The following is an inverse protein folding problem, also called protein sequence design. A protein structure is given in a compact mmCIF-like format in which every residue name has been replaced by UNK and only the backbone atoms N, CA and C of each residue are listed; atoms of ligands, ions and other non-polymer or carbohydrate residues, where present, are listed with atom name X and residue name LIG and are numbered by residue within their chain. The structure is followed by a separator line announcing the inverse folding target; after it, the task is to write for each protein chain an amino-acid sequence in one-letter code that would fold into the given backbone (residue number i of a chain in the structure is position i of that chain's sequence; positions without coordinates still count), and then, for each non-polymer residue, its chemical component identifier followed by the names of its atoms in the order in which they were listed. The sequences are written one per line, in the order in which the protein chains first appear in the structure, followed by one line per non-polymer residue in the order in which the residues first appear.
data_IF_647819872169
#
_entry.id   IF_647819872169
#
_cell.length_a   1.000
_cell.length_b   1.000
_cell.length_c   1.000
_cell.angle_alpha   90.00
_cell.angle_beta   90.00
_cell.angle_gamma   90.00
#
_symmetry.space_group_name_H-M   'P 1'
#
loop_
_entity.id
_entity.type
_entity.pdbx_description
1 polymer ?
#
# COMPACT_ATOMS: atom_id res chain seq x y z
N UNK A 1 -10.62 -34.13 51.65
CA UNK A 1 -9.51 -34.08 50.73
C UNK A 1 -9.55 -32.58 49.69
N UNK A 2 -9.54 -31.17 50.33
CA UNK A 2 -9.54 -30.49 49.61
C UNK A 2 -8.20 -30.24 48.47
N UNK A 3 -9.67 -30.31 46.68
CA UNK A 3 -8.14 -29.74 45.54
C UNK A 3 -8.87 -28.00 45.68
N UNK A 4 -7.74 -27.88 45.95
CA UNK A 4 -7.44 -26.44 45.81
C UNK A 4 -7.34 -26.26 43.86
N UNK A 5 -8.44 -25.98 43.16
CA UNK A 5 -8.10 -25.78 41.88
C UNK A 5 -7.35 -24.06 41.83
N UNK A 6 -6.04 -24.30 41.49
CA UNK A 6 -5.26 -23.08 41.37
C UNK A 6 -5.43 -22.26 40.34
N UNK A 7 -6.27 -21.22 40.05
CA UNK A 7 -7.10 -20.52 39.18
C UNK A 7 -5.96 -19.90 38.33
N UNK A 8 -5.21 -20.28 37.33
CA UNK A 8 -4.48 -19.22 36.78
C UNK A 8 -4.78 -18.18 36.89
N UNK A 9 -3.61 -16.78 37.18
CA UNK A 9 -3.81 -15.46 37.18
C UNK A 9 -4.18 -15.00 35.65
N UNK A 10 -5.47 -14.36 36.23
CA UNK A 10 -5.80 -13.95 34.58
C UNK A 10 -4.76 -12.63 34.26
N UNK A 11 -4.38 -12.69 33.16
CA UNK A 11 -3.61 -12.19 32.12
C UNK A 11 -4.39 -11.04 31.83
N UNK A 12 -3.48 -9.75 32.38
CA UNK A 12 -3.93 -8.20 32.32
C UNK A 12 -4.76 -8.26 30.82
N UNK A 13 -5.83 -7.72 30.80
CA UNK A 13 -6.69 -6.90 29.34
C UNK A 13 -5.37 -6.28 28.81
N UNK A 14 -4.91 -6.33 27.25
CA UNK A 14 -4.20 -5.16 27.63
C UNK A 14 -4.61 -3.76 27.80
N UNK A 15 -4.03 -2.61 28.16
CA UNK A 15 -4.54 -1.35 27.82
C UNK A 15 -4.67 -0.90 26.66
N UNK A 16 -5.59 -0.42 26.09
CA UNK A 16 -6.02 0.28 24.84
C UNK A 16 -4.54 1.36 24.16
N UNK A 17 -4.18 1.62 25.06
CA UNK A 17 -2.35 2.35 24.63
C UNK A 17 -1.58 1.70 23.94
N UNK A 18 -1.79 0.49 24.78
CA UNK A 18 -0.75 -0.68 24.43
C UNK A 18 -0.93 -1.66 22.84
N UNK A 19 -2.37 -1.48 22.96
CA UNK A 19 -2.85 -2.20 21.75
C UNK A 19 -2.73 -1.19 20.64
N UNK A 20 -2.81 0.24 20.79
CA UNK A 20 -2.35 1.40 19.72
C UNK A 20 -1.70 1.01 19.26
N UNK A 21 0.00 0.91 20.15
CA UNK A 21 1.21 1.01 19.80
C UNK A 21 1.45 -0.18 19.23
N UNK A 22 0.95 -1.06 19.39
CA UNK A 22 0.77 -2.61 18.44
C UNK A 22 0.31 -2.23 16.82
N UNK A 23 -0.64 -1.80 17.13
CA UNK A 23 -1.22 -1.48 15.80
C UNK A 23 -0.51 -0.52 15.24
N UNK A 24 -0.39 0.74 15.80
CA UNK A 24 0.56 1.41 15.13
C UNK A 24 2.27 1.12 14.41
N UNK A 25 2.48 0.10 15.49
CA UNK A 25 3.98 -0.19 15.24
C UNK A 25 4.21 -1.13 13.75
N UNK A 26 3.45 -2.29 13.86
CA UNK A 26 3.43 -3.26 12.96
C UNK A 26 2.64 -2.51 11.53
N UNK A 27 1.96 -1.49 11.02
CA UNK A 27 1.00 -1.24 10.30
C UNK A 27 1.40 -0.40 9.47
N UNK A 28 2.62 0.33 10.90
CA UNK A 28 3.87 1.51 10.03
C UNK A 28 5.17 0.44 9.21
N UNK A 29 5.56 -0.75 9.64
CA UNK A 29 6.78 -1.32 9.15
C UNK A 29 6.25 -2.18 7.40
N UNK A 30 4.92 -2.77 8.02
CA UNK A 30 5.05 -3.81 7.13
C UNK A 30 4.86 -3.04 5.63
N UNK A 31 4.00 -2.33 5.45
CA UNK A 31 4.16 -1.56 4.05
C UNK A 31 5.65 -0.54 3.62
N UNK A 32 6.53 -0.65 4.54
CA UNK A 32 7.63 0.38 4.30
C UNK A 32 8.29 0.13 2.75
N UNK A 33 8.28 -0.92 2.01
CA UNK A 33 8.96 -1.61 0.76
C UNK A 33 8.63 -1.21 0.24
N UNK A 34 6.79 -0.89 -0.28
CA UNK A 34 6.10 -0.29 -1.19
C UNK A 34 6.49 1.54 -0.80
N UNK A 35 6.15 1.86 0.37
CA UNK A 35 6.97 3.59 0.56
C UNK A 35 8.36 3.76 -0.13
N UNK A 36 9.35 2.78 0.06
CA UNK A 36 11.04 2.81 -0.17
C UNK A 36 10.93 2.68 -1.46
N UNK A 37 9.73 1.55 -2.35
CA UNK A 37 9.89 1.61 -3.68
C UNK A 37 11.04 1.89 -4.95
N UNK A 38 10.99 3.43 -4.74
CA UNK A 38 12.02 3.86 -5.44
C UNK A 38 13.44 3.93 -5.22
N UNK A 39 13.48 4.22 -4.38
CA UNK A 39 14.90 3.35 -3.92
C UNK A 39 15.20 1.73 -3.81
N UNK A 40 14.25 1.06 -3.21
CA UNK A 40 14.59 0.04 -3.57
C UNK A 40 14.81 -0.51 -4.70
N UNK A 41 13.75 -0.33 -6.04
CA UNK A 41 14.11 -0.94 -7.13
C UNK A 41 15.41 -0.15 -7.45
N UNK A 42 15.77 1.02 -7.37
CA UNK A 42 17.15 1.58 -8.17
C UNK A 42 18.30 0.50 -7.21
N UNK A 43 18.41 0.40 -5.95
CA UNK A 43 19.29 -0.75 -5.78
C UNK A 43 19.18 -1.83 -5.98
N UNK A 44 18.40 -2.72 -6.30
CA UNK A 44 18.40 -3.79 -6.95
C UNK A 44 18.84 -3.74 -8.36
N UNK A 45 18.16 -3.03 -8.59
CA UNK A 45 18.97 -2.86 -10.39
C UNK A 45 20.66 -2.35 -10.48
N UNK A 46 21.29 -1.84 -9.57
CA UNK A 46 22.73 -1.29 -9.52
C UNK A 46 23.27 -2.33 -8.46
N UNK A 47 23.00 -2.97 -7.66
CA UNK A 47 24.05 -4.14 -7.01
C UNK A 47 23.79 -5.41 -7.59
N UNK A 48 22.07 -6.19 -8.18
CA UNK A 48 22.01 -7.41 -8.01
C UNK A 48 22.30 -7.59 -9.48
N UNK A 49 21.90 -6.22 -10.54
CA UNK A 49 21.88 -6.20 -11.77
C UNK A 49 20.91 -6.87 -12.28
N UNK A 50 19.62 -6.27 -11.53
CA UNK A 50 18.44 -7.26 -12.34
C UNK A 50 17.57 -6.30 -12.85
N UNK A 51 17.09 -6.84 -14.07
CA UNK A 51 16.37 -6.33 -15.19
C UNK A 51 15.41 -5.81 -14.85
N UNK A 52 14.67 -4.85 -15.43
CA UNK A 52 13.12 -4.36 -15.05
C UNK A 52 12.26 -5.13 -15.25
N UNK A 53 11.97 -6.55 -15.65
CA UNK A 53 11.41 -7.65 -15.64
C UNK A 53 11.22 -8.09 -14.56
N UNK A 54 12.76 -8.38 -13.90
CA UNK A 54 12.70 -8.96 -12.46
C UNK A 54 12.34 -8.20 -11.24
N UNK A 55 13.01 -6.54 -11.46
CA UNK A 55 12.18 -6.38 -10.55
C UNK A 55 10.83 -5.96 -10.41
N UNK A 56 10.64 -5.76 -11.23
CA UNK A 56 8.85 -6.26 -11.36
C UNK A 56 7.82 -7.18 -10.87
N UNK A 57 8.49 -8.03 -11.37
CA UNK A 57 8.00 -9.22 -10.55
C UNK A 57 8.39 -9.32 -9.24
N UNK A 58 9.30 -8.96 -8.65
CA UNK A 58 9.37 -8.98 -7.49
C UNK A 58 8.41 -8.02 -6.51
N UNK A 59 8.28 -6.91 -7.02
CA UNK A 59 7.61 -6.00 -6.24
C UNK A 59 6.13 -6.61 -6.43
N UNK A 60 5.67 -7.30 -7.39
CA UNK A 60 4.17 -7.51 -7.88
C UNK A 60 3.87 -8.76 -6.48
N UNK A 61 4.85 -10.13 -6.69
CA UNK A 61 5.04 -10.74 -5.84
C UNK A 61 4.87 -10.65 -4.17
N UNK A 62 5.77 -9.78 -4.08
CA UNK A 62 5.32 -8.89 -2.52
C UNK A 62 4.23 -8.22 -2.08
N UNK A 63 4.35 -7.55 -3.25
CA UNK A 63 2.61 -6.50 -2.84
C UNK A 63 1.20 -7.43 -3.24
N UNK A 64 1.52 -8.25 -3.96
CA UNK A 64 0.20 -9.41 -4.14
C UNK A 64 0.29 -9.85 -2.62
N UNK A 65 1.71 -11.05 -2.06
CA UNK A 65 1.45 -11.52 -1.31
C UNK A 65 0.66 -11.25 -0.01
N UNK A 66 1.08 -9.39 0.29
CA UNK A 66 0.44 -8.59 0.69
C UNK A 66 -0.81 -8.97 1.67
N UNK A 67 -1.45 -8.93 -0.04
CA UNK A 67 -3.09 -8.87 -0.35
C UNK A 67 -3.63 -10.28 -0.24
N UNK A 68 -2.66 -10.91 -1.02
CA UNK A 68 -3.44 -12.46 -1.04
C UNK A 68 -3.79 -12.86 0.38
N UNK A 69 -2.72 -12.42 1.80
CA UNK A 69 -3.02 -12.70 2.76
C UNK A 69 -4.48 -12.76 3.22
N UNK A 70 -4.98 -11.58 3.08
CA UNK A 70 -6.81 -11.79 3.22
C UNK A 70 -7.36 -12.50 2.76
N UNK A 71 -7.31 -13.45 1.72
CA UNK A 71 -8.74 -14.75 1.58
C UNK A 71 -7.82 -15.85 2.40
N UNK A 72 -6.77 -16.38 3.04
CA UNK A 72 -6.36 -17.33 3.90
C UNK A 72 -7.13 -16.58 5.82
N UNK A 73 -6.77 -15.34 6.11
CA UNK A 73 -7.68 -14.40 6.78
C UNK A 73 -9.15 -14.97 7.28
N UNK A 74 -9.64 -15.11 6.33
CA UNK A 74 -11.21 -15.23 6.22
C UNK A 74 -11.48 -16.88 7.36
N UNK A 75 -10.11 -17.74 6.94
CA UNK A 75 -10.47 -19.13 7.50
C UNK A 75 -9.49 -19.05 8.88
N UNK A 76 -9.06 -17.91 9.00
CA UNK A 76 -7.86 -18.93 10.58
C UNK A 76 -8.26 -17.57 11.57
N UNK A 77 -8.68 -16.53 10.88
CA UNK A 77 -8.53 -15.25 11.81
C UNK A 77 -10.01 -15.39 13.24
N UNK A 78 -10.85 -16.13 12.80
CA UNK A 78 -12.19 -16.57 14.32
C UNK A 78 -11.57 -17.73 14.66
N UNK A 79 -10.32 -18.47 14.33
CA UNK A 79 -10.16 -19.81 14.74
C UNK A 79 -9.01 -19.51 15.59
N UNK A 80 -8.14 -19.07 15.22
CA UNK A 80 -6.81 -18.44 16.22
C UNK A 80 -6.86 -17.92 16.58
N UNK A 81 -5.81 -17.68 18.08
CA UNK A 81 -5.15 -16.68 18.95
C UNK A 81 -4.66 -15.58 18.26
N UNK A 82 -5.17 -14.60 18.20
CA UNK A 82 -4.37 -13.21 17.39
C UNK A 82 -3.06 -13.15 18.13
N UNK A 83 -2.61 -13.28 19.38
CA UNK A 83 -1.42 -13.49 20.11
C UNK A 83 -0.32 -13.88 19.14
N UNK A 84 -0.89 -15.95 19.16
CA UNK A 84 0.11 -16.55 18.47
C UNK A 84 0.22 -16.44 16.81
N UNK A 85 -0.75 -16.26 16.58
CA UNK A 85 -0.60 -15.77 15.41
C UNK A 85 0.24 -14.65 14.53
N UNK A 86 0.18 -13.34 15.58
CA UNK A 86 1.09 -12.39 15.68
C UNK A 86 2.61 -12.61 15.60
N UNK A 87 2.92 -13.55 16.87
CA UNK A 87 4.38 -13.93 17.13
C UNK A 87 4.91 -14.93 15.83
N UNK A 88 3.77 -15.60 15.78
CA UNK A 88 4.06 -16.90 14.04
C UNK A 88 4.63 -15.35 13.09
N UNK A 89 3.63 -14.23 12.96
CA UNK A 89 3.95 -13.93 11.85
C UNK A 89 5.21 -12.86 11.94
N UNK A 90 5.72 -12.24 13.17
CA UNK A 90 6.64 -11.85 13.03
C UNK A 90 7.81 -12.54 13.09
N UNK A 91 7.74 -13.76 13.75
CA UNK A 91 9.19 -14.60 13.50
C UNK A 91 9.07 -15.25 11.91
N UNK A 92 8.22 -15.34 10.99
CA UNK A 92 8.45 -15.13 9.64
C UNK A 92 8.84 -14.73 8.97
N UNK A 93 8.59 -13.06 9.49
CA UNK A 93 8.61 -11.76 8.92
C UNK A 93 10.47 -11.44 8.96
N UNK A 94 10.76 -11.77 10.13
CA UNK A 94 12.23 -11.73 10.42
C UNK A 94 12.82 -12.15 9.91
N UNK A 95 12.97 -13.39 10.37
CA UNK A 95 13.52 -14.79 9.40
C UNK A 95 13.47 -14.76 7.93
N UNK A 96 12.41 -14.65 7.12
CA UNK A 96 12.62 -13.77 5.97
C UNK A 96 13.31 -12.83 5.48
N UNK A 97 13.64 -11.69 6.74
CA UNK A 97 13.90 -10.55 6.09
C UNK A 97 15.44 -10.90 6.22
N UNK A 98 16.27 -11.55 7.20
CA UNK A 98 17.09 -11.61 7.62
C UNK A 98 17.94 -12.63 6.44
N UNK A 99 17.41 -13.55 5.77
CA UNK A 99 17.23 -14.37 5.15
C UNK A 99 17.91 -13.39 3.22
N UNK A 100 16.62 -12.46 3.41
CA UNK A 100 17.02 -12.08 2.10
C UNK A 100 17.79 -11.02 2.41
N UNK A 101 18.64 -10.73 3.62
CA UNK A 101 19.91 -9.89 3.40
C UNK A 101 21.44 -10.50 2.84
N UNK A 102 20.67 -11.62 2.95
CA UNK A 102 22.37 -12.86 2.75
C UNK A 102 21.88 -13.64 1.37
N UNK A 103 20.64 -13.29 0.75
CA UNK A 103 20.59 -14.03 -0.62
C UNK A 103 21.28 -13.40 -1.95
N UNK A 104 22.37 -13.68 -2.80
CA UNK A 104 22.24 -13.43 -4.22
C UNK A 104 21.42 -14.03 -5.44
N UNK A 105 20.64 -15.23 -4.71
CA UNK A 105 19.58 -15.80 -5.74
C UNK A 105 18.50 -14.99 -5.96
N UNK A 106 18.37 -14.70 -7.38
CA UNK A 106 16.84 -13.93 -7.80
C UNK A 106 15.57 -14.61 -7.37
N UNK A 107 15.64 -16.10 -7.69
CA UNK A 107 14.54 -16.98 -7.25
C UNK A 107 14.48 -17.20 -5.54
N UNK A 108 15.28 -17.25 -5.20
CA UNK A 108 15.53 -17.21 -3.68
C UNK A 108 14.96 -16.30 -2.52
N UNK A 109 15.53 -15.07 -4.01
CA UNK A 109 14.87 -13.86 -2.78
C UNK A 109 13.66 -13.10 -3.65
N UNK A 110 13.09 -13.95 -4.86
CA UNK A 110 11.77 -13.70 -4.69
C UNK A 110 10.40 -14.26 -4.10
N UNK A 111 11.16 -16.02 -3.43
CA UNK A 111 10.35 -16.82 -2.48
C UNK A 111 10.44 -15.95 -0.92
N UNK A 112 11.39 -15.61 -0.87
CA UNK A 112 11.48 -15.11 0.72
C UNK A 112 10.60 -13.51 0.48
N UNK A 113 11.25 -12.69 -0.39
CA UNK A 113 9.89 -11.58 -0.43
C UNK A 113 8.69 -11.85 -0.56
N UNK A 114 8.79 -12.88 -1.17
CA UNK A 114 6.57 -13.58 -0.69
C UNK A 114 6.53 -14.03 0.51
N UNK A 115 7.03 -14.60 1.48
CA UNK A 115 6.98 -14.86 2.10
C UNK A 115 6.63 -13.90 3.43
N UNK A 116 7.76 -12.95 3.49
CA UNK A 116 7.92 -12.01 4.09
C UNK A 116 6.72 -11.17 3.90
N UNK A 117 6.37 -10.77 3.13
CA UNK A 117 5.00 -10.36 2.13
C UNK A 117 3.48 -10.86 3.01
N UNK A 118 3.46 -11.92 2.97
CA UNK A 118 2.22 -12.88 3.18
C UNK A 118 2.57 -12.68 4.93
N UNK A 119 3.27 -13.16 5.51
CA UNK A 119 3.33 -12.82 6.93
C UNK A 119 3.11 -11.53 7.29
N UNK A 120 3.74 -10.32 7.06
CA UNK A 120 3.18 -8.82 6.63
C UNK A 120 1.91 -8.50 6.58
N UNK A 121 1.61 -8.95 5.50
CA UNK A 121 -0.25 -9.24 5.40
C UNK A 121 -1.34 -9.29 6.08
N UNK A 122 -0.64 -10.36 7.08
CA UNK A 122 -1.41 -11.46 8.16
C UNK A 122 -1.19 -10.43 9.10
N UNK A 123 0.06 -10.09 9.60
CA UNK A 123 -0.35 -8.71 10.80
C UNK A 123 -0.99 -7.39 10.61
N UNK A 124 -1.31 -7.44 9.18
CA UNK A 124 -2.09 -5.71 8.48
C UNK A 124 -3.47 -6.67 9.08
N UNK A 125 -3.96 -7.52 8.67
CA UNK A 125 -5.29 -8.06 8.76
C UNK A 125 -5.48 -7.83 10.51
N UNK A 126 -4.12 -8.35 11.08
CA UNK A 126 -4.82 -8.35 12.76
C UNK A 126 -4.64 -7.00 13.34
N UNK A 127 -4.00 -6.13 12.69
CA UNK A 127 -3.69 -4.83 13.14
C UNK A 127 -4.93 -4.31 12.29
N UNK A 128 -6.06 -4.08 11.12
CA UNK A 128 -7.15 -3.82 11.07
C UNK A 128 -8.44 -4.16 12.11
N UNK A 129 -8.11 -5.63 12.41
CA UNK A 129 -9.56 -6.39 13.22
C UNK A 129 -9.04 -5.70 14.86
N UNK A 130 -7.56 -5.94 15.13
CA UNK A 130 -7.84 -4.81 16.39
C UNK A 130 -8.15 -3.62 16.26
N UNK A 131 -8.04 -2.86 15.56
CA UNK A 131 -8.02 -1.31 15.33
C UNK A 131 -9.76 -1.34 15.19
N UNK A 132 -10.45 -2.22 14.69
CA UNK A 132 -12.04 -2.09 14.59
C UNK A 132 -12.70 -2.56 16.10
N UNK A 133 -11.86 -3.05 17.19
CA UNK A 133 -12.32 -3.43 18.50
C UNK A 133 -12.07 -2.44 19.93
N UNK A 134 -11.35 -0.99 19.37
CA UNK A 134 -11.09 0.06 20.15
C UNK A 134 -12.08 1.46 20.02
N UNK A 135 -12.09 1.85 21.19
CA UNK A 135 -13.05 2.81 21.46
C UNK A 135 -12.81 4.04 20.30
N UNK A 136 -12.00 4.43 19.64
CA UNK A 136 -11.84 5.60 18.59
C UNK A 136 -11.32 4.70 17.63
N UNK A 137 -11.29 3.69 16.84
CA UNK A 137 -11.22 2.87 15.27
C UNK A 137 -10.77 4.31 14.58
N UNK A 138 -11.19 5.36 13.94
CA UNK A 138 -10.59 6.56 13.46
C UNK A 138 -9.01 7.19 13.93
N UNK A 139 -9.24 7.17 15.08
CA UNK A 139 -7.77 8.08 15.71
C UNK A 139 -6.41 6.59 15.51
N UNK A 140 -6.92 5.65 15.58
CA UNK A 140 -5.84 4.12 15.37
C UNK A 140 -5.35 3.98 13.72
N UNK A 141 -6.46 4.58 12.84
CA UNK A 141 -6.04 4.30 11.58
C UNK A 141 -5.52 5.73 11.04
N UNK A 142 -5.80 6.80 11.46
CA UNK A 142 -4.98 8.14 11.58
C UNK A 142 -3.50 7.81 11.85
N UNK A 143 -3.29 7.50 12.99
CA UNK A 143 -1.42 7.28 13.81
C UNK A 143 -1.16 6.55 12.83
N UNK A 144 -1.93 4.76 12.26
CA UNK A 144 -1.37 4.08 11.36
C UNK A 144 -1.12 5.04 10.29
N UNK A 145 -1.77 5.51 9.59
CA UNK A 145 -1.32 6.56 8.04
C UNK A 145 -0.14 7.24 8.34
N UNK A 146 -0.15 8.14 9.32
CA UNK A 146 0.77 9.04 10.00
C UNK A 146 2.19 7.99 10.32
N UNK A 147 2.09 7.10 11.20
CA UNK A 147 3.60 6.10 11.24
C UNK A 147 4.00 5.43 9.97
N UNK A 148 3.22 5.08 9.14
CA UNK A 148 3.77 4.63 7.75
C UNK A 148 4.30 5.65 6.88
N UNK A 149 3.64 6.54 6.60
CA UNK A 149 3.94 7.74 5.81
C UNK A 149 5.17 8.56 6.42
N UNK A 150 5.91 8.23 7.88
CA UNK A 150 6.86 8.86 8.68
C UNK A 150 8.31 8.13 8.74
N UNK A 151 7.36 6.37 8.68
CA UNK A 151 9.11 6.05 8.48
C UNK A 151 9.48 5.86 7.24
N UNK A 152 8.54 6.02 5.94
CA UNK A 152 8.54 5.76 4.78
C UNK A 152 9.18 6.69 4.29
N UNK A 153 9.12 7.97 4.37
CA UNK A 153 10.16 9.44 4.50
C UNK A 153 11.84 9.17 5.24
N UNK A 154 11.71 8.77 6.73
CA UNK A 154 12.74 8.42 7.35
C UNK A 154 13.85 7.62 6.66
N UNK A 155 12.97 6.43 5.90
CA UNK A 155 13.90 5.59 5.37
C UNK A 155 14.29 5.66 3.44
N UNK A 156 13.56 6.53 3.22
CA UNK A 156 13.91 7.21 1.70
C UNK A 156 15.14 8.00 2.07
N UNK A 157 15.22 9.02 3.01
CA UNK A 157 16.38 10.09 3.58
C UNK A 157 17.74 8.85 3.81
N UNK A 158 17.07 8.08 4.58
CA UNK A 158 18.24 7.46 5.13
C UNK A 158 19.03 6.29 4.33
N UNK A 159 18.41 5.78 3.27
CA UNK A 159 18.35 4.51 2.56
C UNK A 159 19.51 4.76 1.59
N UNK A 160 19.64 5.80 0.50
CA UNK A 160 20.73 6.00 -0.56
C UNK A 160 21.98 6.06 0.55
N UNK A 161 22.34 6.36 1.83
CA UNK A 161 23.06 6.25 2.64
C UNK A 161 23.89 4.95 3.00
N UNK A 162 22.53 3.99 3.28
CA UNK A 162 22.81 3.02 4.01
C UNK A 162 23.10 2.48 2.60
N UNK A 163 22.58 2.36 1.48
CA UNK A 163 22.59 1.34 0.67
C UNK A 163 24.05 1.76 0.16
N UNK A 164 24.98 2.78 0.13
CA UNK A 164 26.30 2.85 -0.44
C UNK A 164 27.11 2.17 0.38
N UNK A 165 26.80 2.21 1.92
CA UNK A 165 28.15 1.56 3.05
C UNK A 165 27.77 -0.32 3.07
N UNK A 166 26.20 -0.28 3.15
CA UNK A 166 25.77 -1.99 3.46
C UNK A 166 25.06 -2.73 2.21
N UNK A 167 24.92 -1.66 0.77
CA UNK A 167 24.13 -2.09 -0.27
C UNK A 167 22.21 -2.54 0.04
N UNK A 168 21.82 -3.71 -0.92
CA UNK A 168 20.37 -3.76 -0.59
C UNK A 168 19.65 -4.58 1.03
N UNK A 169 21.25 -5.42 1.59
CA UNK A 169 20.64 -5.84 2.65
C UNK A 169 20.13 -4.73 3.90
N UNK A 170 20.91 -3.67 3.94
CA UNK A 170 20.89 -2.36 5.02
C UNK A 170 19.48 -2.86 4.65
N UNK A 171 18.40 -2.64 3.76
CA UNK A 171 16.55 -2.32 4.09
C UNK A 171 16.24 -3.46 4.43
N UNK A 172 16.75 -4.80 4.27
CA UNK A 172 15.91 -5.66 5.06
C UNK A 172 16.26 -6.40 6.45
N UNK A 173 17.87 -6.24 6.90
CA UNK A 173 18.00 -6.21 8.23
C UNK A 173 17.52 -5.00 8.94
N UNK A 174 17.49 -3.62 8.45
CA UNK A 174 16.83 -2.76 8.61
C UNK A 174 14.94 -2.95 9.14
N UNK A 175 14.21 -3.46 8.23
CA UNK A 175 13.09 -4.48 8.46
C UNK A 175 12.88 -5.08 9.41
N UNK A 176 13.92 -6.13 9.73
CA UNK A 176 14.05 -6.95 10.73
C UNK A 176 14.17 -6.61 11.95
N UNK A 177 14.93 -5.49 12.22
CA UNK A 177 15.25 -5.19 13.37
C UNK A 177 14.10 -4.39 13.86
N UNK A 178 13.74 -3.75 13.09
CA UNK A 178 12.53 -2.62 13.20
C UNK A 178 11.20 -3.23 13.49
N UNK A 179 10.82 -5.31 13.17
CA UNK A 179 10.00 -5.81 13.55
C UNK A 179 10.27 -6.47 14.58
N UNK A 180 11.71 -7.01 14.82
CA UNK A 180 12.09 -7.53 16.23
C UNK A 180 11.99 -6.66 17.67
N UNK A 181 11.76 -4.82 17.43
CA UNK A 181 11.80 -4.25 18.35
C UNK A 181 10.43 -3.54 18.89
N UNK A 182 9.75 -4.28 17.94
CA UNK A 182 8.21 -3.95 17.77
C UNK A 182 7.50 -5.72 18.44
N UNK A 183 7.93 -6.27 18.21
CA UNK A 183 8.08 -8.03 18.76
C UNK A 183 7.49 -8.20 19.76
N UNK A 184 7.51 -7.83 21.10
CA UNK A 184 7.19 -7.93 22.13
C UNK A 184 5.41 -6.90 22.42
N UNK A 185 5.28 -5.63 21.57
CA UNK A 185 4.05 -5.46 21.15
C UNK A 185 3.35 -6.61 20.87
N UNK A 186 3.19 -8.14 19.91
CA UNK A 186 2.84 -8.94 19.69
C UNK A 186 1.34 -9.63 21.16
N UNK A 187 2.11 -9.35 22.26
CA UNK A 187 1.15 -9.08 23.11
C UNK A 187 0.30 -8.77 23.43
N UNK A 188 0.28 -7.28 22.56
CA UNK A 188 -0.67 -6.34 22.97
C UNK A 188 -1.99 -6.37 22.31
N UNK A 189 -1.94 -7.65 21.34
CA UNK A 189 -3.46 -7.74 20.42
C UNK A 189 -4.23 -8.73 21.29
N UNK A 190 -5.79 -7.96 21.02
CA UNK A 190 -6.69 -8.83 21.84
C UNK A 190 -6.28 -10.97 22.03
N UNK A 191 -7.18 -11.95 23.02
CA UNK A 191 -6.99 -12.88 22.60
C UNK A 191 -8.13 -13.27 21.80
N UNK A 192 -8.90 -12.27 21.65
CA UNK A 192 -10.64 -12.27 21.25
C UNK A 192 -10.33 -13.06 20.00
N UNK A 193 -11.64 -14.14 19.97
CA UNK A 193 -12.27 -14.40 18.58
C UNK A 193 -13.79 -13.42 18.38
N UNK A 194 -13.40 -12.38 18.30
CA UNK A 194 -14.33 -11.33 18.03
C UNK A 194 -14.23 -10.74 16.50
N UNK A 195 -14.29 -11.83 15.95
CA UNK A 195 -14.76 -11.40 14.40
C UNK A 195 -16.29 -11.58 14.28
N UNK A 196 -17.22 -10.17 14.77
CA UNK A 196 -18.42 -10.01 14.06
C UNK A 196 -18.52 -10.01 12.49
N UNK A 197 -18.70 -11.31 12.15
CA UNK A 197 -19.29 -11.04 10.60
C UNK A 197 -20.65 -10.35 10.73
N UNK A 198 -20.06 -9.24 10.11
CA UNK A 198 -21.25 -8.56 9.41
C UNK A 198 -21.69 -9.01 8.37
N UNK A 199 -22.49 -9.98 8.16
CA UNK A 199 -23.82 -10.19 7.77
C UNK A 199 -24.12 -9.74 6.37
N UNK A 200 -23.49 -9.10 5.84
CA UNK A 200 -24.50 -8.32 4.38
C UNK A 200 -25.42 -9.24 4.21
N UNK A 201 -26.47 -8.55 4.14
CA UNK A 201 -27.70 -9.08 3.38
C UNK A 201 -27.22 -9.18 1.82
N UNK A 202 -28.01 -9.98 1.15
CA UNK A 202 -27.91 -10.41 0.26
C UNK A 202 -29.32 -9.58 -0.86
N UNK A 203 -28.58 -8.62 -1.49
CA UNK A 203 -29.57 -7.57 -2.29
C UNK A 203 -29.06 -7.73 -3.82
N UNK A 204 -30.12 -8.39 -4.59
CA UNK A 204 -30.25 -8.47 -6.16
C UNK A 204 -30.65 -7.71 -6.97
N UNK A 205 -29.60 -7.01 -7.93
CA UNK A 205 -30.27 -6.01 -9.24
C UNK A 205 -28.85 -6.28 -9.72
N UNK A 206 -29.34 -6.43 -11.66
CA UNK A 206 -28.09 -6.71 -12.10
C UNK A 206 -28.09 -5.42 -12.94
N UNK A 207 -28.65 -4.50 -12.62
CA UNK A 207 -28.32 -3.20 -13.42
C UNK A 207 -26.93 -2.38 -11.89
N UNK A 208 -27.05 -2.79 -11.24
CA UNK A 208 -26.23 -3.02 -9.78
C UNK A 208 -24.61 -3.46 -9.79
N UNK A 209 -25.00 -4.57 -10.35
CA UNK A 209 -23.74 -5.59 -10.75
C UNK A 209 -23.00 -4.52 -11.56
N UNK A 210 -22.92 -4.03 -12.80
CA UNK A 210 -22.46 -3.69 -13.86
C UNK A 210 -21.96 -2.21 -13.29
N UNK A 211 -22.39 -1.00 -12.29
CA UNK A 211 -21.81 0.04 -11.58
C UNK A 211 -20.26 -0.31 -10.37
N UNK A 212 -21.17 -1.06 -9.83
CA UNK A 212 -19.46 -1.84 -9.09
C UNK A 212 -18.69 -2.66 -9.75
N UNK A 213 -19.05 -3.30 -11.13
CA UNK A 213 -17.98 -3.29 -12.01
C UNK A 213 -17.14 -2.14 -12.51
N UNK A 214 -17.17 -1.40 -12.66
CA UNK A 214 -16.92 -0.26 -13.14
C UNK A 214 -16.02 0.24 -12.49
N UNK A 215 -16.94 0.71 -11.21
CA UNK A 215 -15.78 1.08 -9.81
C UNK A 215 -14.60 0.22 -9.52
N UNK A 216 -14.71 -1.28 -9.55
CA UNK A 216 -13.59 -1.88 -9.07
C UNK A 216 -12.89 -1.87 -10.43
N UNK A 217 -13.19 -1.77 -11.79
CA UNK A 217 -12.09 -1.39 -12.57
C UNK A 217 -11.59 0.11 -12.38
N UNK A 218 -11.67 0.95 -12.18
CA UNK A 218 -11.36 2.22 -12.28
C UNK A 218 -10.33 2.13 -11.08
N UNK A 219 -10.61 1.76 -10.04
CA UNK A 219 -9.97 1.33 -8.84
C UNK A 219 -8.55 0.94 -9.27
N UNK A 220 -8.75 -0.49 -9.68
CA UNK A 220 -7.75 -1.23 -10.18
C UNK A 220 -6.85 -0.51 -11.35
N UNK A 221 -7.13 0.16 -12.30
CA UNK A 221 -6.59 0.97 -13.07
C UNK A 221 -5.94 2.30 -12.89
N UNK A 222 -6.46 2.66 -11.67
CA UNK A 222 -5.91 3.45 -10.81
C UNK A 222 -4.70 2.85 -9.94
N UNK A 223 -4.73 2.06 -9.32
CA UNK A 223 -3.38 1.48 -8.63
C UNK A 223 -2.26 1.02 -9.48
N UNK A 224 -2.73 0.47 -10.79
CA UNK A 224 -1.89 -0.43 -11.25
C UNK A 224 -0.99 1.03 -12.31
N UNK A 225 -1.55 2.09 -12.89
CA UNK A 225 -1.01 2.96 -13.33
C UNK A 225 0.05 3.75 -12.23
N UNK A 226 -0.67 4.06 -10.99
CA UNK A 226 0.29 4.73 -10.20
C UNK A 226 1.34 3.87 -9.56
N UNK A 227 0.96 2.44 -9.15
CA UNK A 227 1.87 1.53 -8.57
C UNK A 227 3.43 1.01 -9.38
N UNK A 228 3.15 0.89 -10.89
CA UNK A 228 4.49 0.79 -11.84
C UNK A 228 4.99 2.63 -12.16
N UNK A 229 4.73 3.08 -11.96
CA UNK A 229 5.62 4.35 -12.24
C UNK A 229 6.42 4.92 -10.71
N UNK A 230 5.11 4.41 -9.64
CA UNK A 230 6.31 4.72 -8.19
C UNK A 230 7.24 3.90 -7.87
N UNK A 231 7.20 2.55 -8.37
CA UNK A 231 8.26 1.70 -8.10
C UNK A 231 9.30 1.89 -9.23
N UNK A 232 9.09 2.42 -10.66
CA UNK A 232 10.53 2.83 -11.31
C UNK A 232 10.93 4.53 -11.48
N UNK A 233 10.04 4.83 -10.41
CA UNK A 233 10.62 6.41 -11.05
C UNK A 233 11.73 7.04 -10.15
N UNK A 234 12.54 5.90 -9.54
CA UNK A 234 13.82 6.17 -8.64
C UNK A 234 15.05 6.18 -10.23
N UNK A 235 14.53 4.84 -11.09
CA UNK A 235 15.35 4.71 -12.33
C UNK A 235 15.34 5.90 -13.09
N UNK A 236 14.01 6.52 -13.41
CA UNK A 236 14.23 8.23 -13.88
C UNK A 236 14.82 9.00 -13.58
N UNK A 237 15.13 8.99 -12.20
CA UNK A 237 16.11 9.83 -11.20
C UNK A 237 17.29 9.75 -11.67
N UNK A 238 17.84 8.51 -11.77
CA UNK A 238 18.86 7.99 -12.36
C UNK A 238 19.57 8.15 -13.52
N UNK A 239 18.48 8.13 -14.85
CA UNK A 239 18.80 8.11 -16.06
C UNK A 239 18.82 9.52 -16.30
N UNK A 240 18.57 10.86 -15.52
CA UNK A 240 18.08 11.84 -15.41
C UNK A 240 19.53 12.35 -15.08
N UNK A 241 20.36 11.88 -14.33
CA UNK A 241 21.53 11.95 -13.25
C UNK A 241 21.72 12.72 -11.99
N UNK A 242 20.66 12.14 -11.66
CA UNK A 242 20.25 13.23 -10.28
C UNK A 242 20.92 12.22 -9.37
N UNK A 243 21.69 12.77 -8.21
CA UNK A 243 21.94 12.03 -7.45
C UNK A 243 20.65 10.61 -6.54
N UNK A 244 21.61 10.00 -6.42
CA UNK A 244 20.35 8.71 -4.93
C UNK A 244 20.34 9.64 -3.89
N UNK A 245 20.79 10.80 -3.41
CA UNK A 245 20.82 11.12 -1.75
C UNK A 245 19.29 12.26 -2.23
N UNK A 246 19.60 12.73 -3.39
CA UNK A 246 18.95 13.97 -3.74
C UNK A 246 17.82 13.60 -4.30
N UNK A 247 17.74 12.74 -4.87
CA UNK A 247 16.22 11.41 -5.01
C UNK A 247 15.54 11.37 -4.05
N UNK A 248 15.84 10.20 -2.54
CA UNK A 248 15.98 10.14 -1.90
C UNK A 248 15.17 10.99 -1.20
N UNK A 249 15.59 12.50 -0.59
CA UNK A 249 14.85 13.39 -0.11
C UNK A 249 13.80 14.30 -0.94
N UNK A 250 13.61 14.16 -2.12
CA UNK A 250 12.60 14.68 -2.70
C UNK A 250 11.42 13.89 -2.66
N UNK A 251 11.96 12.52 -2.61
CA UNK A 251 10.65 11.42 -2.17
C UNK A 251 10.18 10.84 -0.62
N UNK A 252 10.90 11.69 0.03
CA UNK A 252 10.95 11.83 1.14
C UNK A 252 9.55 12.59 1.79
N UNK A 253 10.14 14.21 0.91
CA UNK A 253 9.02 15.18 1.21
C UNK A 253 8.25 15.33 0.13
N UNK A 254 7.80 14.57 -0.54
CA UNK A 254 6.91 13.94 -1.62
C UNK A 254 6.14 13.07 -0.81
N UNK A 255 6.24 12.22 -0.02
CA UNK A 255 6.14 11.29 1.09
C UNK A 255 5.25 12.13 1.90
N UNK A 256 5.87 12.92 2.54
CA UNK A 256 5.17 13.82 3.63
C UNK A 256 4.05 14.91 2.78
N UNK A 257 4.24 15.10 1.53
CA UNK A 257 3.18 16.06 0.97
C UNK A 257 2.06 14.92 0.65
N UNK A 258 2.28 14.16 0.54
CA UNK A 258 0.86 13.05 0.49
C UNK A 258 -0.30 13.22 1.56
N UNK A 259 0.57 13.82 2.99
CA UNK A 259 -0.27 13.84 4.38
C UNK A 259 -1.09 15.39 4.07
N UNK A 260 -0.48 16.06 3.16
CA UNK A 260 -1.37 17.42 3.13
C UNK A 260 -2.42 17.05 1.32
N UNK A 261 -1.82 16.23 0.95
CA UNK A 261 -2.93 15.71 -0.28
C UNK A 261 -4.80 15.31 0.13
N UNK A 262 -4.03 14.45 1.52
CA UNK A 262 -5.25 13.57 1.81
C UNK A 262 -6.11 14.76 2.77
N UNK A 263 -4.99 15.75 3.72
CA UNK A 263 -6.11 16.71 4.30
C UNK A 263 -6.21 17.69 3.71
N UNK A 264 -6.24 18.14 2.23
CA UNK A 264 -6.59 18.84 1.66
C UNK A 264 -8.41 18.08 0.77
N UNK A 265 -7.76 16.90 0.55
CA UNK A 265 -9.35 16.50 0.32
C UNK A 265 -10.48 16.53 1.64
N UNK A 266 -9.84 16.13 2.29
CA UNK A 266 -10.72 15.85 3.80
C UNK A 266 -11.82 17.49 4.19
N UNK A 267 -10.92 18.71 3.99
CA UNK A 267 -11.10 19.48 3.74
C UNK A 267 -11.96 20.43 2.45
N UNK A 268 -11.94 19.90 1.37
CA UNK A 268 -12.38 20.62 0.12
C UNK A 268 -13.60 19.71 -0.43
N UNK A 269 -13.78 18.19 0.19
CA UNK A 269 -14.64 16.98 -0.14
C UNK A 269 -16.03 17.52 0.21
N UNK A 270 -16.17 18.50 1.34
CA UNK A 270 -17.72 19.25 1.36
C UNK A 270 -18.35 20.27 0.38
N UNK A 271 -17.19 20.99 -0.12
CA UNK A 271 -17.14 22.20 -0.55
C UNK A 271 -17.57 22.06 -2.13
N UNK A 272 -16.91 21.25 -2.53
CA UNK A 272 -17.19 20.94 -4.16
C UNK A 272 -17.46 19.69 -4.50
N UNK A 273 -18.37 19.79 -6.26
CA UNK A 273 -18.51 18.75 -6.72
C UNK A 273 -17.65 17.20 -6.35
N UNK A 274 -18.00 16.28 -6.45
CA UNK A 274 -16.76 15.07 -6.32
C UNK A 274 -16.44 14.98 -7.71
N UNK A 275 -17.49 15.14 -8.39
CA UNK A 275 -16.73 15.19 -9.85
C UNK A 275 -15.28 15.92 -10.47
N UNK A 276 -15.80 17.51 -9.63
CA UNK A 276 -14.58 18.76 -10.49
C UNK A 276 -13.02 18.02 -9.22
N UNK A 277 -13.57 17.46 -7.83
CA UNK A 277 -12.52 17.30 -7.69
C UNK A 277 -11.93 15.88 -7.87
N UNK A 278 -12.10 14.52 -8.45
CA UNK A 278 -11.86 13.78 -9.13
C UNK A 278 -11.36 14.24 -10.42
N UNK A 279 -11.41 14.99 -11.02
CA UNK A 279 -10.65 15.33 -12.47
C UNK A 279 -9.45 16.62 -12.35
N UNK A 280 -9.55 17.03 -10.33
CA UNK A 280 -8.19 18.01 -10.67
C UNK A 280 -7.28 17.10 -9.86
N UNK A 281 -7.88 16.09 -9.29
CA UNK A 281 -6.53 15.51 -8.57
C UNK A 281 -5.98 14.38 -10.00
N UNK A 282 -7.12 14.00 -10.88
CA UNK A 282 -6.08 12.75 -11.78
C UNK A 282 -5.47 13.82 -13.05
N UNK A 283 -5.89 15.12 -13.29
CA UNK A 283 -5.18 16.44 -13.88
C UNK A 283 -3.42 16.34 -13.50
N UNK A 284 -3.63 16.55 -12.01
CA UNK A 284 -2.50 16.75 -11.21
C UNK A 284 -1.41 15.53 -11.85
N UNK A 285 -2.03 14.35 -11.01
CA UNK A 285 -1.60 12.98 -11.01
C UNK A 285 -1.13 13.04 -12.53
N UNK A 286 -2.01 13.13 -13.54
CA UNK A 286 -1.21 13.40 -15.32
C UNK A 286 -0.29 13.80 -15.47
N UNK A 287 -0.57 15.45 -15.42
CA UNK A 287 0.52 16.45 -15.76
C UNK A 287 2.06 15.55 -14.71
N UNK A 288 1.81 14.82 -13.45
CA UNK A 288 3.20 14.81 -12.52
C UNK A 288 3.60 13.24 -13.70
N UNK A 289 3.21 12.61 -14.15
CA UNK A 289 3.74 11.66 -15.11
C UNK A 289 4.22 12.23 -16.31
N UNK A 290 3.22 12.98 -17.03
CA UNK A 290 4.11 13.65 -18.27
C UNK A 290 5.15 15.19 -17.93
N UNK A 291 5.37 14.87 -16.58
CA UNK A 291 6.60 15.83 -16.05
C UNK A 291 8.02 15.09 -15.82
N UNK A 292 7.38 13.54 -16.23
CA UNK A 292 8.67 12.70 -15.70
C UNK A 292 9.65 12.17 -17.44
N UNK A 293 8.62 13.14 -18.21
CA UNK A 293 9.22 12.44 -19.68
C UNK A 293 10.37 12.99 -19.98
N UNK A 294 11.70 12.45 -20.75
CA UNK A 294 12.55 13.23 -21.42
C UNK A 294 13.34 13.47 -20.61
N UNK A 295 13.73 12.91 -19.68
CA UNK A 295 15.52 12.95 -18.48
C UNK A 295 15.37 14.62 -17.79
N UNK A 296 14.20 14.66 -16.61
CA UNK A 296 14.20 15.88 -16.57
C UNK A 296 15.18 16.25 -15.77
N UNK A 297 15.13 17.63 -15.44
CA UNK A 297 16.12 17.83 -14.93
C UNK A 297 15.47 18.60 -13.23
N UNK A 298 16.50 18.38 -12.38
CA UNK A 298 16.06 18.67 -11.24
C UNK A 298 14.68 18.71 -10.29
N UNK A 299 14.37 19.93 -11.00
CA UNK A 299 13.39 21.23 -10.21
C UNK A 299 11.80 20.06 -11.12
N UNK A 300 12.40 19.82 -12.56
CA UNK A 300 10.99 19.14 -12.97
C UNK A 300 10.67 17.68 -12.50
N UNK A 301 11.86 17.33 -12.21
CA UNK A 301 11.85 15.83 -11.46
C UNK A 301 10.81 16.25 -10.04
N UNK A 302 11.39 16.75 -9.32
CA UNK A 302 11.25 17.69 -7.83
C UNK A 302 9.60 17.37 -7.99
N UNK A 303 9.20 18.75 -8.47
CA UNK A 303 7.78 18.68 -8.91
C UNK A 303 7.29 17.82 -9.26
N UNK A 304 7.43 16.84 -10.29
CA UNK A 304 6.74 15.73 -10.30
C UNK A 304 6.55 14.54 -9.70
N UNK A 305 7.58 14.55 -8.54
CA UNK A 305 7.26 13.51 -7.81
C UNK A 305 7.19 14.18 -6.42
N UNK A 306 6.64 15.43 -6.28
CA UNK A 306 5.79 16.33 -5.16
C UNK A 306 4.35 16.08 -5.38
N UNK A 307 4.04 16.49 -6.61
CA UNK A 307 2.62 16.22 -7.12
C UNK A 307 2.07 15.05 -7.17
N UNK A 308 2.97 13.92 -8.06
CA UNK A 308 2.32 12.31 -8.07
C UNK A 308 1.48 12.05 -6.38
N UNK A 309 2.75 12.32 -5.35
CA UNK A 309 2.61 11.95 -3.81
C UNK A 309 1.38 12.34 -3.82
N UNK A 310 1.18 13.90 -3.31
CA UNK A 310 -0.32 14.93 -3.66
C UNK A 310 -1.36 13.99 -4.53
N UNK A 311 -1.25 14.14 -5.46
CA UNK A 311 -2.59 13.32 -6.03
C UNK A 311 -2.76 12.12 -5.76
N UNK A 312 -2.14 11.53 -5.51
CA UNK A 312 -2.49 10.13 -5.22
C UNK A 312 -3.13 10.09 -4.28
N UNK A 313 -2.51 10.65 -3.12
CA UNK A 313 -3.58 10.82 -1.82
C UNK A 313 -4.47 11.56 -1.50
N UNK A 314 -4.64 12.79 -2.54
CA UNK A 314 -5.76 13.56 -2.67
C UNK A 314 -6.98 13.00 -3.60
N UNK A 315 -6.74 11.75 -4.45
CA UNK A 315 -7.54 11.33 -5.74
C UNK A 315 -8.62 10.34 -4.77
N UNK A 316 -7.84 9.56 -4.08
CA UNK A 316 -7.95 8.30 -2.83
C UNK A 316 -9.44 8.12 -2.33
N UNK A 317 -9.81 9.87 -1.16
CA UNK A 317 -11.04 9.72 -0.82
C UNK A 317 -12.36 9.70 -1.64
N UNK A 318 -11.89 10.39 -2.40
CA UNK A 318 -12.99 10.85 -3.40
C UNK A 318 -12.96 9.43 -4.76
N UNK A 319 -12.59 8.42 -4.74
CA UNK A 319 -12.84 7.37 -5.13
C UNK A 319 -13.37 5.99 -4.21
N UNK A 320 -12.98 5.82 -2.92
CA UNK A 320 -13.99 5.11 -1.91
C UNK A 320 -14.92 5.78 -1.82
N UNK A 321 -15.33 7.17 -1.63
CA UNK A 321 -16.60 8.08 -1.43
C UNK A 321 -17.27 7.50 -2.41
N UNK A 322 -16.74 7.40 -3.86
CA UNK A 322 -17.66 6.98 -4.74
C UNK A 322 -18.13 5.16 -4.91
N UNK A 323 -17.32 4.86 -4.77
CA UNK A 323 -17.79 3.17 -4.12
C UNK A 323 -18.51 2.96 -2.89
N UNK A 324 -18.35 3.29 -2.24
CA UNK A 324 -19.88 3.54 -0.66
C UNK A 324 -20.76 4.05 -1.00
N UNK A 325 -20.87 4.83 -2.19
CA UNK A 325 -22.14 5.28 -2.55
C UNK A 325 -23.05 4.45 -3.37
N UNK A 326 -22.30 3.35 -3.68
CA UNK A 326 -23.01 1.95 -4.97
C UNK A 326 -23.08 1.17 -4.21
N UNK A 327 -22.17 0.37 -3.29
CA UNK A 327 -22.74 -0.13 -2.21
C UNK A 327 -23.28 0.00 -1.17
N UNK A 328 -24.58 -0.82 -1.29
CA UNK A 328 -25.85 -0.80 -0.15
C UNK A 328 -25.46 -2.20 0.64
N UNK A 329 -24.30 -3.35 0.09
CA UNK A 329 -24.33 -4.74 0.83
C UNK A 329 -23.27 -4.64 1.45
N UNK A 330 -22.24 -3.12 1.54
CA UNK A 330 -20.80 -3.46 2.30
C UNK A 330 -19.79 -4.34 1.57
N UNK A 331 -19.97 -5.30 0.99
CA UNK A 331 -19.63 -6.54 -0.39
C UNK A 331 -18.55 -5.84 -1.55
N UNK A 332 -18.71 -4.30 -1.64
CA UNK A 332 -17.68 -3.46 -2.58
C UNK A 332 -16.78 -3.56 -1.89
N UNK A 333 -17.06 -2.62 -0.57
CA UNK A 333 -15.95 -1.94 0.39
C UNK A 333 -15.17 -3.16 0.56
N UNK A 334 -15.49 -4.42 0.96
CA UNK A 334 -15.02 -5.70 1.63
C UNK A 334 -13.62 -5.90 0.55
N UNK A 335 -14.45 -5.82 -0.81
CA UNK A 335 -13.31 -6.28 -2.30
C UNK A 335 -12.44 -5.51 -2.28
N UNK A 336 -12.56 -4.13 -2.15
CA UNK A 336 -11.76 -2.83 -2.45
C UNK A 336 -10.64 -3.03 -1.67
N UNK A 337 -10.30 -3.60 -0.68
CA UNK A 337 -8.58 -3.69 -0.17
C UNK A 337 -8.07 -4.96 -1.21
N UNK A 338 -8.55 -5.38 -1.72
CA UNK A 338 -8.12 -6.74 -2.85
C UNK A 338 -8.21 -6.39 -4.39
N UNK A 339 -8.98 -5.30 -4.52
CA UNK A 339 -8.52 -4.68 -5.52
C UNK A 339 -7.43 -3.25 -5.98
N UNK A 340 -7.53 -2.77 -4.82
CA UNK A 340 -5.96 -1.72 -4.65
C UNK A 340 -4.75 -2.62 -4.32
N UNK A 341 -4.82 -3.99 -3.71
CA UNK A 341 -3.71 -4.57 -4.03
C UNK A 341 -3.03 -5.36 -4.99
N UNK A 342 -4.52 -5.74 -5.58
CA UNK A 342 -4.41 -6.72 -7.27
C UNK A 342 -3.84 -5.05 -8.26
N UNK A 343 -4.23 -3.79 -7.98
CA UNK A 343 -3.43 -3.35 -8.55
C UNK A 343 -1.90 -2.92 -8.65
N UNK A 344 -1.55 -2.80 -7.21
CA UNK A 344 -0.62 -2.26 -6.53
C UNK A 344 0.52 -3.64 -6.93
N UNK A 345 0.18 -4.78 -6.94
CA UNK A 345 0.36 -6.10 -7.55
C UNK A 345 1.04 -6.33 -9.07
N UNK A 346 -0.08 -5.81 -9.78
CA UNK A 346 -0.08 -5.81 -11.09
C UNK A 346 0.74 -4.68 -12.01
N UNK A 347 0.81 -3.84 -11.60
CA UNK A 347 1.12 -2.27 -12.13
C UNK A 347 2.74 -2.86 -11.95
N UNK A 348 3.62 -2.81 -11.21
CA UNK A 348 4.94 -2.79 -11.17
C UNK A 348 5.42 -4.17 -12.29
N UNK A 349 4.56 -5.48 -12.22
CA UNK A 349 4.84 -6.80 -13.52
C UNK A 349 4.75 -5.85 -14.66
N UNK A 350 3.57 -4.99 -14.91
CA UNK A 350 3.28 -4.31 -16.16
C UNK A 350 4.07 -3.17 -16.65
N UNK A 351 4.75 -2.63 -15.79
CA UNK A 351 6.07 -1.79 -15.74
C UNK A 351 7.02 -2.13 -16.00
N UNK A 352 7.80 -3.25 -15.23
CA UNK A 352 8.61 -4.06 -16.02
C UNK A 352 9.01 -4.69 -17.41
N UNK A 353 7.62 -5.17 -17.75
CA UNK A 353 7.40 -5.46 -19.15
C UNK A 353 7.76 -4.51 -20.19
N UNK A 354 6.78 -3.65 -19.61
CA UNK A 354 7.14 -2.28 -20.61
C UNK A 354 8.50 -1.37 -20.91
N UNK A 355 8.91 -1.37 -19.78
CA UNK A 355 10.36 -0.65 -19.84
C UNK A 355 11.04 -1.84 -20.05
N UNK A 356 11.28 -2.94 -20.54
CA UNK A 356 11.78 -3.99 -21.26
C UNK A 356 11.87 -4.16 -22.91
N UNK A 357 10.20 -3.96 -22.97
CA UNK A 357 10.15 -3.83 -24.48
C UNK A 357 10.29 -2.75 -24.92
N UNK A 358 10.93 -1.95 -24.23
CA UNK A 358 11.18 -0.32 -24.82
C UNK A 358 12.32 -0.29 -24.44
N UNK A 359 13.41 -1.09 -24.68
CA UNK A 359 14.97 -1.01 -24.67
C UNK A 359 15.22 -0.03 -23.14
N UNK A 360 14.33 -0.18 -22.02
CA UNK A 360 14.91 0.22 -20.85
C UNK A 360 14.71 1.49 -20.69
N UNK A 361 13.52 2.23 -21.77
CA UNK A 361 12.95 3.26 -21.69
C UNK A 361 11.66 3.13 -20.77
N UNK A 362 11.71 4.48 -20.45
CA UNK A 362 10.15 4.49 -19.70
C UNK A 362 9.55 5.25 -20.27
N UNK A 363 9.81 5.80 -21.16
CA UNK A 363 8.51 6.53 -22.09
C UNK A 363 7.45 5.82 -22.39
N UNK A 364 7.30 4.93 -22.81
CA UNK A 364 6.12 3.89 -23.30
C UNK A 364 5.62 3.67 -21.60
N UNK A 365 5.89 3.25 -20.59
CA UNK A 365 5.04 3.09 -19.13
C UNK A 365 4.51 4.11 -19.00
N UNK A 366 5.26 5.83 -18.96
CA UNK A 366 4.42 7.05 -18.61
C UNK A 366 3.30 7.17 -19.18
N UNK A 367 3.44 6.93 -20.48
CA UNK A 367 2.56 7.41 -21.60
C UNK A 367 1.21 6.48 -21.77
N UNK A 368 1.48 5.30 -20.84
CA UNK A 368 0.51 3.95 -20.91
C UNK A 368 -0.15 4.11 -19.67
N UNK A 369 0.67 4.39 -18.70
CA UNK A 369 0.36 4.68 -17.01
C UNK A 369 -0.26 6.38 -17.21
N UNK A 370 -0.69 7.39 -17.85
CA UNK A 370 -0.93 7.99 -18.26
C UNK A 370 -2.65 7.73 -18.81
N UNK A 371 -2.72 7.14 -19.93
CA UNK A 371 -3.46 6.85 -20.39
C UNK A 371 -4.74 5.79 -19.42
N UNK A 372 -3.77 5.09 -19.05
CA UNK A 372 -4.65 3.94 -17.74
C UNK A 372 -5.14 4.76 -16.73
N UNK A 373 -4.81 6.24 -15.98
CA UNK A 373 -4.97 7.30 -15.46
C UNK A 373 -6.21 8.06 -15.83
N UNK A 374 -6.44 8.25 -16.87
CA UNK A 374 -7.39 8.76 -17.81
C UNK A 374 -8.54 7.93 -17.75
N UNK A 375 -8.17 6.25 -18.32
CA UNK A 375 -9.34 5.36 -18.25
C UNK A 375 -10.11 5.48 -16.62
N UNK A 376 -9.38 4.97 -15.88
CA UNK A 376 -9.73 5.14 -14.29
C UNK A 376 -10.66 6.59 -14.14
N UNK A 377 -10.67 7.75 -14.63
CA UNK A 377 -11.24 8.81 -14.54
C UNK A 377 -12.10 9.31 -14.94
N UNK A 378 -12.36 8.26 -16.88
CA UNK A 378 -13.28 7.87 -17.36
C UNK A 378 -14.66 7.43 -16.53
N UNK A 379 -13.99 6.11 -16.13
CA UNK A 379 -15.11 5.29 -15.71
C UNK A 379 -15.25 6.13 -14.34
N UNK A 380 -14.91 6.44 -12.99
CA UNK A 380 -15.30 6.93 -12.30
C UNK A 380 -16.32 8.22 -12.40
N UNK A 381 -15.86 9.23 -13.44
CA UNK A 381 -17.16 10.32 -13.89
C UNK A 381 -18.20 9.47 -14.47
N UNK A 382 -18.57 8.77 -15.67
CA UNK A 382 -19.79 7.52 -15.55
C UNK A 382 -20.40 7.49 -14.45
N UNK A 383 -19.80 7.25 -13.25
CA UNK A 383 -20.33 7.16 -12.10
C UNK A 383 -21.21 7.82 -11.13
N UNK A 384 -20.96 9.38 -11.86
CA UNK A 384 -21.05 10.34 -11.27
C UNK A 384 -22.15 10.93 -11.69
N UNK A 385 -22.48 10.68 -13.11
CA UNK A 385 -23.50 11.17 -14.30
C UNK A 385 -25.05 10.77 -13.26
N UNK A 386 -25.75 11.37 -13.21
CA UNK A 386 -27.05 11.62 -12.98
C UNK A 386 -27.47 10.63 -14.01
N UNK A 387 -28.86 8.94 -13.15
CA UNK A 387 -29.58 8.49 -14.07
C UNK A 387 -30.32 9.46 -14.92
N UNK A 388 -30.60 9.41 -15.65
CA UNK A 388 -32.06 10.11 -16.56
C UNK A 388 -33.10 9.27 -15.84
N UNK A 389 -34.12 9.86 -15.25
CA UNK A 389 -34.97 8.92 -14.31
C UNK A 389 -35.80 8.33 -15.63
N UNK A 390 -36.37 7.39 -15.42
CA UNK A 390 -37.17 6.49 -16.04
C UNK A 390 -38.73 6.47 -16.19
N UNK A 391 -39.16 7.96 -15.23
CA UNK A 391 -40.46 8.38 -15.41
C UNK A 391 -40.74 9.47 -16.40
N UNK A 392 -39.83 9.64 -16.93
CA UNK A 392 -40.30 10.89 -18.24
C UNK A 392 -40.02 10.29 -19.52
N UNK A 393 -40.06 8.99 -19.92
CA UNK A 393 -40.13 8.18 -21.20
C UNK A 393 -41.37 7.17 -21.44
#
# INVERSE_FOLDING_TARGET
MNTLSQARPAEAQPTERSAMAAIVGFAAIVPAVLMMAPAVASQLASQLQLGPIDIGKLFSAELGAMSLATLPAWFWLPRVNWRSAAWLAVAVFIAANLLSATTVSYPLLLGLRFVSALAGGSLMILCLSAAATLRNPDRAYGLWVMGQLALGAAGLVAMPSLFARFGIAACYVGLALLMALCAPLARCFPQGQQASAQQAAPSTTQHRRGRATLGILATLAFYISLSGVWTFIGQIARQSGIDPQQSGNIFAIATLLGVAGAGTASLIGRRLPRAQLLLAGFAMMMAAMLLLLNAPALARFATAALLFKFSWTFILPFILATLADIDHSGKLMNATNLVIGGGLAIGPALAGQLIAANGGSLHLLLLLATLVAALSLALLLSLQAPHPNPAHA
#
